data_IF_458656985337
#
_entry.id   IF_458656985337
#
_cell.length_a   1.000
_cell.length_b   1.000
_cell.length_c   1.000
_cell.angle_alpha   90.00
_cell.angle_beta   90.00
_cell.angle_gamma   90.00
#
_symmetry.space_group_name_H-M   'P 1'
#
loop_
_entity.id
_entity.type
_entity.pdbx_description
1 polymer ?
#
# COMPACT_ATOMS: atom_id res chain seq x y z
N UNK A 1 26.80 -32.07 10.38
CA UNK A 1 25.25 -31.01 9.99
C UNK A 1 25.66 -29.53 9.77
N UNK A 2 25.45 -29.54 8.45
CA UNK A 2 25.13 -27.89 8.10
C UNK A 2 24.26 -26.94 8.87
N UNK A 3 24.34 -26.18 9.16
CA UNK A 3 22.98 -25.59 9.96
C UNK A 3 22.39 -24.48 8.57
N UNK A 4 21.15 -24.90 8.61
CA UNK A 4 20.22 -24.08 7.62
C UNK A 4 20.37 -22.50 8.12
N UNK A 5 20.54 -21.70 7.22
CA UNK A 5 20.40 -19.99 8.07
C UNK A 5 19.36 -19.89 8.47
N UNK A 6 19.17 -19.11 9.45
CA UNK A 6 18.05 -18.49 10.83
C UNK A 6 18.36 -17.34 10.22
N UNK A 7 17.17 -16.79 9.90
CA UNK A 7 16.83 -15.14 10.04
C UNK A 7 15.38 -14.84 10.78
N UNK A 8 15.47 -14.34 12.50
CA UNK A 8 15.06 -13.83 12.91
C UNK A 8 14.11 -14.92 13.79
N UNK A 9 14.91 -16.06 13.96
CA UNK A 9 14.67 -17.42 14.16
C UNK A 9 13.62 -18.54 13.17
N UNK A 10 13.34 -17.68 12.34
CA UNK A 10 12.86 -19.10 11.59
C UNK A 10 13.98 -19.68 10.35
N UNK A 11 14.28 -20.86 9.81
CA UNK A 11 14.80 -21.62 8.94
C UNK A 11 14.36 -20.96 7.62
N UNK A 12 15.41 -20.67 6.81
CA UNK A 12 15.45 -20.80 5.41
C UNK A 12 15.42 -21.42 4.18
N UNK A 13 14.64 -22.25 3.89
CA UNK A 13 14.69 -23.39 2.98
C UNK A 13 13.99 -23.36 2.10
N UNK A 14 14.22 -24.45 1.16
CA UNK A 14 13.34 -24.77 0.16
C UNK A 14 11.35 -25.05 0.00
N UNK A 15 11.27 -25.73 1.49
CA UNK A 15 10.07 -26.18 2.21
C UNK A 15 9.63 -25.14 2.94
N UNK A 16 10.07 -23.67 3.95
CA UNK A 16 9.44 -22.99 4.17
C UNK A 16 9.29 -21.48 3.33
N UNK A 17 10.14 -21.75 2.46
CA UNK A 17 10.32 -20.12 1.35
C UNK A 17 8.57 -19.70 1.44
N UNK A 18 7.95 -20.63 0.63
CA UNK A 18 6.46 -20.08 0.35
C UNK A 18 5.67 -19.54 1.63
N UNK A 19 5.63 -19.80 2.56
CA UNK A 19 5.18 -19.89 4.12
C UNK A 19 5.71 -18.80 4.34
N UNK A 20 6.50 -18.00 4.44
CA UNK A 20 7.71 -16.76 4.61
C UNK A 20 6.87 -15.62 4.16
N UNK A 21 6.65 -15.66 2.95
CA UNK A 21 5.42 -14.72 1.78
C UNK A 21 4.24 -14.78 1.94
N UNK A 22 3.74 -15.64 2.70
CA UNK A 22 1.75 -15.79 2.31
C UNK A 22 1.39 -14.24 2.58
N UNK A 23 1.14 -13.55 3.89
CA UNK A 23 1.13 -12.11 4.22
C UNK A 23 1.27 -11.26 2.92
N UNK A 24 2.34 -11.52 2.37
CA UNK A 24 2.52 -10.31 1.25
C UNK A 24 1.82 -10.82 0.45
N UNK A 25 1.45 -11.96 -0.37
CA UNK A 25 0.61 -12.80 -1.53
C UNK A 25 -0.72 -12.22 -1.02
N UNK A 26 -0.90 -12.25 -0.06
CA UNK A 26 -2.72 -12.00 -0.05
C UNK A 26 -2.77 -10.39 0.33
N UNK A 27 -2.03 -9.63 0.68
CA UNK A 27 -1.64 -8.43 0.17
C UNK A 27 -1.61 -7.91 -1.02
N UNK A 28 -1.12 -8.21 -1.55
CA UNK A 28 -0.21 -8.27 -3.42
C UNK A 28 -2.38 -8.57 -3.78
N UNK A 29 -2.38 -9.73 -3.64
CA UNK A 29 -3.80 -9.93 -4.40
C UNK A 29 -4.91 -9.28 -3.67
N UNK A 30 -5.17 -8.91 -2.41
CA UNK A 30 -5.97 -7.87 -1.95
C UNK A 30 -5.99 -6.29 -3.07
N UNK A 31 -4.90 -6.04 -3.24
CA UNK A 31 -4.18 -4.71 -3.58
C UNK A 31 -4.55 -4.49 -5.65
N UNK A 32 -4.62 -5.93 -5.69
CA UNK A 32 -4.53 -6.38 -7.72
C UNK A 32 -5.92 -6.23 -7.45
N UNK A 33 -6.94 -6.62 -6.71
CA UNK A 33 -8.26 -6.55 -6.89
C UNK A 33 -8.86 -5.03 -6.29
N UNK A 34 -8.53 -4.46 -5.66
CA UNK A 34 -8.70 -3.05 -5.32
C UNK A 34 -8.67 -2.19 -6.98
N UNK A 35 -7.34 -2.43 -7.04
CA UNK A 35 -6.91 -1.70 -8.50
C UNK A 35 -7.74 -2.14 -9.99
N UNK A 36 -7.85 -3.10 -9.98
CA UNK A 36 -9.03 -3.69 -10.94
C UNK A 36 -10.25 -2.81 -10.77
N UNK A 37 -11.08 -3.17 -9.37
CA UNK A 37 -12.27 -2.70 -9.18
C UNK A 37 -12.47 -0.81 -9.45
N UNK A 38 -11.09 -0.41 -9.16
CA UNK A 38 -10.95 1.13 -9.01
C UNK A 38 -10.45 1.73 -10.97
N UNK A 39 -10.22 0.80 -11.50
CA UNK A 39 -9.79 1.69 -12.96
C UNK A 39 -11.21 0.78 -13.62
N UNK A 40 -12.10 -0.24 -13.25
CA UNK A 40 -13.34 -0.46 -13.86
C UNK A 40 -13.93 0.28 -13.69
N UNK A 41 -14.32 1.20 -12.24
CA UNK A 41 -15.01 2.14 -11.96
C UNK A 41 -14.89 3.88 -12.33
N UNK A 42 -13.85 4.08 -12.11
CA UNK A 42 -13.54 5.46 -12.22
C UNK A 42 -13.02 5.89 -13.99
N UNK A 43 -12.76 4.58 -14.56
CA UNK A 43 -12.15 4.93 -15.96
C UNK A 43 -10.32 5.25 -15.91
N UNK A 44 -9.86 5.64 -17.41
CA UNK A 44 -8.75 5.70 -17.21
C UNK A 44 -7.46 6.83 -16.58
N UNK A 45 -8.68 7.66 -16.04
CA UNK A 45 -7.39 8.60 -15.30
C UNK A 45 -6.44 7.69 -13.77
N UNK A 46 -6.63 6.42 -13.24
CA UNK A 46 -6.13 6.04 -12.80
C UNK A 46 -5.00 4.98 -13.35
N UNK A 47 -5.01 4.89 -14.57
CA UNK A 47 -4.32 4.41 -15.90
C UNK A 47 -2.73 4.11 -15.53
N UNK A 48 -2.18 5.20 -15.43
CA UNK A 48 -0.97 5.60 -15.21
C UNK A 48 -0.69 5.46 -13.50
N UNK A 49 -1.44 4.84 -12.73
CA UNK A 49 -1.06 4.69 -10.94
C UNK A 49 -0.71 2.94 -10.60
N UNK A 50 -1.77 2.29 -11.42
CA UNK A 50 -2.29 1.54 -11.76
C UNK A 50 -0.67 0.89 -12.90
N UNK A 51 -0.12 0.99 -13.99
CA UNK A 51 0.67 1.02 -14.67
C UNK A 51 1.84 0.71 -13.24
N UNK A 52 2.34 1.52 -13.03
CA UNK A 52 3.51 1.96 -11.77
C UNK A 52 3.44 0.81 -11.17
N UNK A 53 2.47 0.25 -9.92
CA UNK A 53 1.56 -0.33 -9.16
C UNK A 53 1.98 -1.82 -9.75
N UNK A 54 1.68 -2.22 -10.88
CA UNK A 54 1.37 -3.09 -11.56
C UNK A 54 3.01 -3.64 -11.56
N UNK A 55 3.69 -2.83 -12.25
CA UNK A 55 4.94 -3.15 -12.28
C UNK A 55 5.64 -3.76 -10.99
N UNK A 56 5.76 -2.79 -10.15
CA UNK A 56 6.15 -2.57 -9.00
C UNK A 56 5.73 -4.29 -7.98
N UNK A 57 4.24 -4.33 -8.42
CA UNK A 57 4.02 -6.24 -7.52
C UNK A 57 4.19 -6.91 -8.29
N UNK A 58 4.60 -6.92 -9.55
CA UNK A 58 5.05 -7.92 -11.00
C UNK A 58 6.40 -8.07 -10.50
N UNK A 59 7.25 -7.15 -10.20
CA UNK A 59 8.72 -7.34 -9.80
C UNK A 59 9.03 -8.04 -7.93
N UNK A 60 7.90 -7.97 -7.21
CA UNK A 60 7.90 -8.46 -6.40
C UNK A 60 7.28 -9.63 -6.10
N UNK A 61 6.44 -10.12 -6.98
CA UNK A 61 5.86 -11.57 -6.96
C UNK A 61 6.76 -12.37 -8.04
N UNK A 62 7.41 -12.08 -9.06
CA UNK A 62 8.42 -12.86 -9.52
C UNK A 62 9.51 -12.80 -9.09
N UNK A 63 10.07 -12.16 -7.94
CA UNK A 63 11.04 -12.25 -6.89
C UNK A 63 10.92 -13.39 -6.13
N UNK A 64 9.44 -13.28 -5.20
CA UNK A 64 9.25 -14.64 -4.36
C UNK A 64 9.17 -15.79 -5.31
N UNK A 65 8.26 -15.71 -6.47
CA UNK A 65 8.24 -16.60 -7.02
C UNK A 65 9.95 -17.47 -7.54
N UNK A 66 10.42 -16.59 -8.14
CA UNK A 66 11.91 -16.89 -8.67
C UNK A 66 13.19 -17.20 -7.34
N UNK A 67 12.90 -16.83 -5.89
CA UNK A 67 13.53 -16.84 -5.19
C UNK A 67 14.74 -15.88 -5.44
N UNK A 68 14.41 -14.71 -6.04
CA UNK A 68 15.32 -14.43 -6.89
C UNK A 68 15.36 -12.90 -5.83
N UNK A 69 16.84 -12.45 -5.23
CA UNK A 69 16.59 -11.01 -4.41
C UNK A 69 16.24 -9.87 -5.01
N UNK A 70 17.22 -9.84 -5.97
CA UNK A 70 17.55 -8.73 -7.07
C UNK A 70 15.91 -7.92 -7.64
N UNK A 71 15.28 -9.05 -8.07
CA UNK A 71 14.23 -8.65 -8.81
C UNK A 71 12.77 -8.45 -7.24
N UNK A 72 12.91 -9.22 -6.33
CA UNK A 72 12.34 -8.44 -4.90
C UNK A 72 12.21 -6.63 -4.55
N UNK A 73 13.95 -6.73 -4.58
CA UNK A 73 14.55 -5.22 -4.16
C UNK A 73 14.14 -3.90 -5.01
N UNK A 74 13.93 -4.52 -6.90
CA UNK A 74 13.28 -3.62 -7.75
C UNK A 74 11.99 -3.58 -7.53
N UNK A 75 11.49 -4.55 -7.25
CA UNK A 75 9.77 -4.15 -6.78
C UNK A 75 9.46 -3.45 -5.66
N UNK A 76 10.46 -3.25 -4.48
CA UNK A 76 10.43 -2.90 -3.13
C UNK A 76 10.85 -1.27 -3.51
N UNK A 77 11.46 -1.16 -4.49
CA UNK A 77 11.88 0.21 -4.67
C UNK A 77 11.10 1.24 -5.40
N UNK A 78 10.49 0.48 -6.49
CA UNK A 78 9.45 0.81 -7.19
C UNK A 78 7.74 1.24 -6.28
N UNK A 79 7.57 0.16 -5.27
CA UNK A 79 6.09 -0.07 -4.56
C UNK A 79 6.75 1.46 -3.35
N UNK A 80 8.40 1.55 -3.18
CA UNK A 80 8.46 2.38 -2.37
C UNK A 80 8.28 3.87 -3.08
N UNK A 81 8.50 4.38 -4.45
CA UNK A 81 8.45 5.39 -4.59
C UNK A 81 6.89 5.96 -4.89
N UNK A 82 6.15 4.59 -5.38
CA UNK A 82 4.77 4.78 -5.61
C UNK A 82 4.15 5.53 -3.86
N UNK A 83 4.53 4.50 -3.08
CA UNK A 83 4.01 4.89 -1.66
C UNK A 83 3.84 6.54 -1.18
N UNK A 84 5.09 6.62 -1.34
CA UNK A 84 5.74 8.32 -1.48
C UNK A 84 4.89 8.91 -2.02
N UNK A 85 5.01 8.85 -3.21
CA UNK A 85 3.60 9.76 -4.32
C UNK A 85 2.17 9.38 -3.99
N UNK A 86 1.55 8.56 -3.52
CA UNK A 86 0.39 8.00 -2.80
C UNK A 86 0.10 9.14 -1.72
N UNK A 87 1.41 8.97 -0.80
CA UNK A 87 1.54 9.77 0.43
C UNK A 87 0.99 11.19 0.54
N UNK A 88 1.80 11.51 -0.70
CA UNK A 88 1.79 13.08 -0.59
C UNK A 88 0.42 13.14 -1.39
N UNK A 89 -0.18 12.82 -2.37
CA UNK A 89 -1.37 13.41 -3.15
C UNK A 89 -2.68 12.70 -1.89
N UNK A 90 -2.40 11.78 -0.58
CA UNK A 90 -3.65 11.56 0.21
C UNK A 90 -3.56 12.69 1.26
N UNK A 91 -2.08 13.40 1.72
CA UNK A 91 -1.79 14.71 2.20
C UNK A 91 -3.02 15.73 1.38
N UNK A 92 -2.63 16.12 0.66
CA UNK A 92 -3.22 16.85 -0.65
C UNK A 92 -4.54 16.65 -0.80
N UNK A 93 -5.24 15.69 -1.21
CA UNK A 93 -6.63 15.75 -0.85
C UNK A 93 -7.20 15.69 0.15
N UNK A 94 -6.27 15.51 1.65
CA UNK A 94 -7.35 15.69 2.93
C UNK A 94 -7.17 17.31 2.95
N UNK A 95 -6.21 18.04 2.21
CA UNK A 95 -6.28 19.54 2.49
C UNK A 95 -7.16 20.13 1.53
N UNK A 96 -7.25 19.67 0.50
CA UNK A 96 -8.57 19.95 -0.58
C UNK A 96 -10.02 19.80 0.20
N UNK A 97 -10.01 18.34 0.85
CA UNK A 97 -11.11 18.52 1.36
C UNK A 97 -11.75 19.32 2.33
N UNK A 98 -10.60 19.66 3.18
CA UNK A 98 -10.77 20.70 4.43
C UNK A 98 -11.29 22.15 3.45
N UNK A 99 -10.54 22.55 2.88
CA UNK A 99 -10.54 23.73 1.92
C UNK A 99 -12.07 23.91 1.44
N UNK A 100 -12.51 22.98 0.62
CA UNK A 100 -13.85 22.43 -0.54
C UNK A 100 -14.85 22.78 0.63
N UNK A 101 -14.95 22.07 1.63
CA UNK A 101 -15.92 21.95 2.81
C UNK A 101 -16.43 23.44 3.46
N UNK A 102 -15.41 24.32 3.52
CA UNK A 102 -15.16 25.54 3.96
C UNK A 102 -15.79 26.55 3.14
N UNK A 103 -15.77 26.38 1.68
CA UNK A 103 -16.18 27.04 0.85
C UNK A 103 -17.65 26.64 0.69
N UNK A 104 -18.03 25.75 0.51
CA UNK A 104 -19.31 25.12 0.80
C UNK A 104 -20.29 25.91 2.18
N UNK A 105 -19.49 25.61 3.22
CA UNK A 105 -20.47 26.13 4.21
C UNK A 105 -20.69 28.10 4.14
N UNK A 106 -19.54 28.38 3.72
CA UNK A 106 -19.71 29.79 3.43
C UNK A 106 -21.10 30.32 2.34
N UNK A 107 -20.74 29.20 0.97
CA UNK A 107 -22.05 29.36 0.23
C UNK A 107 -23.46 29.37 1.33
N UNK A 108 -23.71 27.98 1.75
CA UNK A 108 -24.89 27.83 2.40
C UNK A 108 -25.15 28.77 2.99
N UNK A 109 -24.16 29.49 4.16
CA UNK A 109 -24.79 30.42 5.05
C UNK A 109 -25.08 31.67 4.65
N UNK A 110 -24.57 32.20 3.28
CA UNK A 110 -24.70 33.40 2.04
C UNK A 110 -26.12 33.11 1.85
N UNK A 111 -26.33 31.96 1.17
CA UNK A 111 -27.61 31.76 0.27
C UNK A 111 -29.18 31.70 1.21
N UNK A 112 -28.85 30.98 2.77
CA UNK A 112 -30.27 30.85 3.67
C UNK A 112 -30.73 32.21 4.11
N UNK A 113 -30.20 33.49 4.32
CA UNK A 113 -30.18 34.38 4.69
C UNK A 113 -30.51 33.76 6.33
N UNK A 114 -31.79 35.39 6.80
CA UNK A 114 -31.41 35.92 8.20
C UNK A 114 -32.99 34.83 9.17
N UNK A 115 -33.86 34.19 8.34
CA UNK A 115 -34.39 33.65 8.92
C UNK A 115 -33.90 32.46 9.49
N UNK A 116 -34.84 31.94 10.87
CA UNK A 116 -34.89 30.76 11.84
C UNK A 116 -34.70 29.67 11.32
N UNK A 117 -35.95 29.13 10.13
CA UNK A 117 -36.30 28.25 9.44
C UNK A 117 -34.81 27.87 8.32
N UNK A 118 -34.20 28.79 8.11
CA UNK A 118 -32.74 28.99 6.45
C UNK A 118 -31.76 28.71 7.92
N UNK A 119 -31.31 28.94 9.48
CA UNK A 119 -30.31 29.10 10.26
C UNK A 119 -30.39 27.47 10.42
N UNK A 120 -31.46 27.12 10.87
CA UNK A 120 -31.67 25.34 11.45
C UNK A 120 -31.41 24.64 10.06
N UNK A 121 -31.83 25.03 8.92
CA UNK A 121 -30.86 24.39 7.72
C UNK A 121 -29.86 24.57 6.98
N UNK A 122 -29.18 25.48 7.58
CA UNK A 122 -27.45 25.54 7.57
C UNK A 122 -27.22 24.86 8.51
N UNK A 123 -27.52 24.62 9.50
CA UNK A 123 -27.05 24.04 11.05
C UNK A 123 -26.73 22.55 10.83
N UNK A 124 -27.94 21.82 9.93
CA UNK A 124 -27.81 20.85 9.55
C UNK A 124 -26.90 20.40 8.64
N UNK A 125 -26.91 20.69 7.34
CA UNK A 125 -25.92 20.94 6.47
C UNK A 125 -24.44 21.17 7.27
N UNK A 126 -24.59 21.58 7.74
CA UNK A 126 -23.08 21.82 8.73
C UNK A 126 -22.45 20.79 9.56
N UNK A 127 -23.44 19.84 10.11
CA UNK A 127 -23.46 18.98 10.99
C UNK A 127 -23.24 17.71 9.86
N UNK A 128 -24.22 17.42 8.49
CA UNK A 128 -23.31 16.43 7.59
C UNK A 128 -22.34 16.59 7.04
N UNK A 129 -21.53 18.02 6.21
CA UNK A 129 -20.90 17.86 6.01
C UNK A 129 -19.32 17.78 6.87
N UNK A 130 -19.53 18.12 8.03
CA UNK A 130 -18.82 17.64 9.19
C UNK A 130 -18.03 16.54 9.03
N UNK A 131 -19.24 15.76 9.66
CA UNK A 131 -19.36 14.24 9.27
C UNK A 131 -18.62 13.51 8.02
N UNK A 132 -18.62 13.90 6.82
CA UNK A 132 -18.21 13.67 5.66
C UNK A 132 -17.06 13.87 5.42
N UNK A 133 -16.55 15.08 5.75
CA UNK A 133 -14.82 16.15 6.44
C UNK A 133 -14.13 15.25 7.09
N UNK A 134 -14.87 14.31 8.05
CA UNK A 134 -14.16 13.72 9.29
C UNK A 134 -14.08 12.38 8.52
N UNK A 135 -14.94 11.69 8.04
CA UNK A 135 -15.03 10.32 7.45
C UNK A 135 -14.25 10.33 6.65
N UNK A 136 -13.64 11.46 5.25
CA UNK A 136 -12.95 11.32 4.15
C UNK A 136 -11.40 11.05 4.74
N UNK A 137 -11.56 12.22 5.95
CA UNK A 137 -10.12 12.55 6.65
C UNK A 137 -9.42 11.11 6.85
N UNK A 138 -10.01 10.65 7.55
CA UNK A 138 -9.84 9.09 8.24
C UNK A 138 -9.96 7.92 7.16
N UNK A 139 -10.41 8.00 6.33
CA UNK A 139 -10.07 7.09 5.16
C UNK A 139 -9.05 7.18 4.96
N UNK A 140 -8.27 8.27 4.52
CA UNK A 140 -7.13 8.31 3.99
C UNK A 140 -6.02 8.59 4.78
N UNK A 141 -6.18 8.83 6.05
CA UNK A 141 -5.40 8.51 7.16
C UNK A 141 -4.76 6.68 7.40
N UNK A 142 -6.13 6.02 7.28
CA UNK A 142 -6.12 4.63 7.66
C UNK A 142 -5.13 4.14 6.07
N UNK A 143 -5.45 4.59 4.83
CA UNK A 143 -5.02 4.34 4.11
C UNK A 143 -3.16 5.01 3.91
N UNK A 144 -3.30 5.63 4.19
CA UNK A 144 -1.34 5.87 4.40
C UNK A 144 -1.04 5.28 5.46
N UNK A 145 -1.73 4.51 6.68
CA UNK A 145 -1.07 3.59 7.93
C UNK A 145 -0.95 1.96 7.09
N UNK A 146 -2.15 1.78 6.19
CA UNK A 146 -1.46 0.49 5.40
C UNK A 146 -0.74 0.45 4.83
N UNK A 147 -0.37 1.60 3.69
CA UNK A 147 0.73 1.45 3.08
C UNK A 147 1.93 1.62 3.80
N UNK A 148 2.25 2.21 5.22
CA UNK A 148 3.41 2.19 5.60
C UNK A 148 3.85 1.11 5.90
N UNK A 149 2.63 0.40 7.00
CA UNK A 149 2.55 -1.42 7.18
C UNK A 149 3.05 -1.93 6.20
N UNK A 150 2.62 -2.00 5.32
CA UNK A 150 2.75 -2.83 3.74
C UNK A 150 4.66 -2.68 3.74
N UNK A 151 5.07 -1.29 3.43
CA UNK A 151 6.89 -1.22 3.29
C UNK A 151 7.58 -1.70 4.73
N UNK A 152 6.93 -1.77 5.65
CA UNK A 152 7.65 -2.59 7.34
C UNK A 152 7.63 -3.76 6.52
N UNK A 153 6.49 -4.34 6.30
CA UNK A 153 6.61 -5.63 5.67
C UNK A 153 7.44 -6.21 4.94
N UNK A 154 7.18 -5.76 3.99
CA UNK A 154 8.28 -5.86 2.54
C UNK A 154 9.76 -5.83 2.99
N UNK A 155 10.00 -4.66 3.67
CA UNK A 155 11.60 -4.26 4.51
C UNK A 155 12.35 -5.44 4.74
N UNK A 156 11.70 -6.46 5.77
CA UNK A 156 11.78 -7.10 6.73
C UNK A 156 11.70 -8.51 6.08
N UNK A 157 11.13 -8.42 4.98
CA UNK A 157 11.84 -9.86 4.11
C UNK A 157 12.80 -9.84 3.29
N UNK A 158 13.30 -8.18 3.24
CA UNK A 158 14.69 -8.60 2.16
C UNK A 158 16.12 -9.73 2.54
N UNK A 159 16.41 -9.73 4.15
CA UNK A 159 17.42 -10.96 5.10
C UNK A 159 16.77 -11.57 4.57
N UNK A 160 15.39 -12.51 3.44
CA UNK A 160 15.39 -13.66 3.72
C UNK A 160 15.87 -14.11 2.17
N UNK A 161 15.95 -13.36 1.52
CA UNK A 161 16.56 -13.69 0.31
C UNK A 161 18.31 -13.71 0.35
N UNK A 162 18.76 -12.91 0.99
CA UNK A 162 20.24 -12.83 1.44
C UNK A 162 20.18 -14.36 2.12
N UNK A 163 19.94 -14.60 2.78
CA UNK A 163 19.84 -15.99 3.75
C UNK A 163 19.45 -17.07 2.98
N UNK A 164 18.49 -16.95 1.95
CA UNK A 164 18.60 -18.18 1.00
C UNK A 164 19.34 -18.22 0.05
N UNK A 165 20.14 -17.48 -0.68
CA UNK A 165 21.02 -17.48 -1.79
C UNK A 165 22.21 -17.65 -1.15
N UNK A 166 22.64 -17.37 0.48
CA UNK A 166 23.64 -18.89 1.22
C UNK A 166 23.53 -19.76 1.50
N UNK A 167 22.45 -20.51 1.68
CA UNK A 167 21.45 -21.71 1.90
C UNK A 167 21.89 -22.88 -0.11
N UNK A 168 21.67 -21.69 -0.79
CA UNK A 168 21.48 -22.14 -1.91
C UNK A 168 22.91 -22.53 -2.70
N UNK A 169 24.49 -21.59 -1.85
CA UNK A 169 25.78 -21.71 -2.56
C UNK A 169 26.44 -22.73 -1.21
N UNK A 170 25.76 -22.85 -0.13
CA UNK A 170 26.37 -23.90 0.51
C UNK A 170 25.91 -25.04 0.14
N UNK A 171 24.69 -25.50 -0.82
CA UNK A 171 24.67 -26.59 -1.06
C UNK A 171 25.35 -27.34 -2.69
N UNK A 172 25.65 -25.80 -3.38
CA UNK A 172 26.43 -26.16 -4.53
C UNK A 172 27.79 -26.78 -4.40
N UNK A 173 28.26 -26.33 -3.30
CA UNK A 173 30.07 -26.67 -2.63
C UNK A 173 29.78 -28.05 -2.46
N UNK A 174 28.86 -28.37 -1.51
CA UNK A 174 28.40 -29.77 -1.21
C UNK A 174 28.13 -30.73 -2.45
N UNK A 175 27.43 -30.80 -3.50
CA UNK A 175 27.42 -31.10 -4.40
C UNK A 175 28.47 -31.27 -5.70
N UNK A 176 29.35 -30.80 -4.94
CA UNK A 176 30.89 -30.06 -6.35
C UNK A 176 31.57 -31.63 -6.22
N UNK A 177 32.04 -32.39 -6.86
CA UNK A 177 32.40 -33.69 -6.09
C UNK A 177 34.26 -33.37 -6.30
N UNK A 178 34.85 -33.38 -5.10
CA UNK A 178 36.14 -33.14 -5.45
C UNK A 178 37.33 -34.31 -5.94
#
# INVERSE_FOLDING_TARGET
MKSEPLVNGVVVNDENWFKLFVPILVWIIFWIVETIGYTMYYGGYYGYKSILFAAGMGCLLFGIFTKNGVFYRIGFYIYLGFAIISIIMDVVFIIIIWFFFEIILQIVNISVGDSKEGQQAAEIVGWALLGYKVFFSLAFVIDILCELCFLCVLKRRIPYFDAYEQYKNQQLQASSPV
#
